data_IF_248816983680
#
_entry.id   IF_248816983680
#
_cell.length_a   1.000
_cell.length_b   1.000
_cell.length_c   1.000
_cell.angle_alpha   90.00
_cell.angle_beta   90.00
_cell.angle_gamma   90.00
#
_symmetry.space_group_name_H-M   'P 1'
#
loop_
_entity.id
_entity.type
_entity.pdbx_description
1 polymer ?
#
# COMPACT_ATOMS: atom_id res chain seq x y z
N UNK A 1 11.45 23.90 -13.19
CA UNK A 1 10.24 23.88 -12.68
C UNK A 1 9.47 22.94 -13.27
N UNK A 2 9.59 21.95 -14.35
CA UNK A 2 8.52 21.15 -14.89
C UNK A 2 8.59 19.52 -14.36
N UNK A 3 9.72 19.34 -13.52
CA UNK A 3 10.14 17.91 -13.23
C UNK A 3 8.98 17.44 -12.32
N UNK A 4 8.69 18.31 -10.90
CA UNK A 4 8.08 18.19 -10.13
C UNK A 4 6.30 18.73 -10.46
N UNK A 5 5.76 18.60 -11.73
CA UNK A 5 4.55 17.98 -12.57
C UNK A 5 4.43 16.91 -12.69
N UNK A 6 5.53 16.73 -13.67
CA UNK A 6 5.51 14.99 -14.10
C UNK A 6 4.95 14.60 -13.12
N UNK A 7 6.11 14.41 -11.05
CA UNK A 7 6.10 13.63 -10.24
C UNK A 7 4.60 13.39 -9.52
N UNK A 8 4.08 14.22 -9.43
CA UNK A 8 2.62 15.19 -9.29
C UNK A 8 1.91 14.38 -9.62
N UNK A 9 1.37 14.07 -11.56
CA UNK A 9 0.82 13.12 -11.97
C UNK A 9 1.08 11.59 -12.04
N UNK A 10 2.60 11.34 -11.48
CA UNK A 10 2.91 9.86 -11.80
C UNK A 10 1.99 8.95 -10.64
N UNK A 11 2.16 10.16 -9.16
CA UNK A 11 1.89 9.78 -8.15
C UNK A 11 0.34 9.07 -7.94
N UNK A 12 -0.51 10.19 -8.60
CA UNK A 12 -1.66 10.60 -9.07
C UNK A 12 -2.35 8.93 -9.32
N UNK A 13 -1.47 8.70 -10.27
CA UNK A 13 -2.09 7.91 -10.85
C UNK A 13 -1.58 6.36 -11.02
N UNK A 14 -0.25 5.83 -9.94
CA UNK A 14 -0.22 5.26 -9.66
C UNK A 14 -1.24 5.02 -8.01
N UNK A 15 -1.30 6.32 -7.71
CA UNK A 15 -2.46 6.03 -6.31
C UNK A 15 -4.01 5.79 -6.52
N UNK A 16 -4.67 6.06 -8.18
CA UNK A 16 -5.56 5.59 -8.66
C UNK A 16 -5.64 4.30 -9.01
N UNK A 17 -4.66 3.51 -9.95
CA UNK A 17 -4.86 2.18 -10.10
C UNK A 17 -4.39 1.26 -8.75
N UNK A 18 -3.71 2.08 -7.68
CA UNK A 18 -4.09 1.05 -6.25
C UNK A 18 -5.28 0.82 -5.36
N UNK A 19 -5.85 2.13 -5.54
CA UNK A 19 -7.40 1.97 -5.30
C UNK A 19 -8.25 1.26 -6.35
N UNK A 20 -7.99 1.59 -7.16
CA UNK A 20 -8.66 0.22 -8.06
C UNK A 20 -8.68 -1.25 -8.41
N UNK A 21 -7.19 -1.37 -7.96
CA UNK A 21 -7.18 -3.18 -7.69
C UNK A 21 -7.57 -3.38 -6.57
N UNK A 22 -7.36 -2.31 -5.50
CA UNK A 22 -8.16 -2.80 -4.34
C UNK A 22 -9.49 -3.32 -4.24
N UNK A 23 -10.11 -2.16 -5.08
CA UNK A 23 -11.71 -2.28 -4.85
C UNK A 23 -11.91 -3.52 -5.38
N UNK A 24 -11.68 -3.84 -6.89
CA UNK A 24 -11.92 -4.90 -8.11
C UNK A 24 -11.01 -6.33 -7.46
N UNK A 25 -10.32 -6.38 -6.37
CA UNK A 25 -9.72 -7.99 -5.41
C UNK A 25 -10.88 -8.02 -4.68
N UNK A 26 -11.48 -6.72 -3.55
CA UNK A 26 -13.03 -7.31 -2.66
C UNK A 26 -13.94 -8.09 -3.33
N UNK A 27 -14.41 -7.07 -4.44
CA UNK A 27 -15.55 -7.15 -5.65
C UNK A 27 -15.43 -8.51 -6.34
N UNK A 28 -14.62 -8.87 -6.70
CA UNK A 28 -14.72 -9.98 -7.74
C UNK A 28 -13.19 -10.99 -7.66
N UNK A 29 -12.50 -10.91 -6.74
CA UNK A 29 -10.99 -11.59 -6.45
C UNK A 29 -10.75 -10.84 -7.46
N UNK A 30 -8.93 -11.59 -7.39
CA UNK A 30 -7.55 -11.09 -8.55
C UNK A 30 -7.91 -11.48 -9.33
N UNK A 31 -8.07 -12.81 -9.25
CA UNK A 31 -7.72 -14.35 -10.89
C UNK A 31 -8.80 -13.30 -12.15
N UNK A 32 -10.01 -12.53 -11.50
CA UNK A 32 -11.20 -12.40 -12.56
C UNK A 32 -10.90 -10.50 -12.70
N UNK A 33 -9.70 -10.10 -12.65
CA UNK A 33 -9.44 -8.58 -12.63
C UNK A 33 -8.62 -8.79 -14.21
N UNK A 34 -8.93 -7.91 -14.71
CA UNK A 34 -8.61 -7.50 -16.45
C UNK A 34 -7.94 -6.11 -16.25
N UNK A 35 -6.95 -5.93 -17.00
CA UNK A 35 -6.38 -4.69 -17.68
C UNK A 35 -7.65 -3.58 -17.71
N UNK A 36 -8.30 -3.98 -18.31
CA UNK A 36 -9.80 -2.89 -18.64
C UNK A 36 -10.33 -2.95 -17.77
N UNK A 37 -10.76 -3.35 -16.59
CA UNK A 37 -11.33 -3.24 -15.17
C UNK A 37 -10.46 -2.49 -14.60
N UNK A 38 -8.93 -2.12 -14.22
CA UNK A 38 -8.35 -1.73 -13.72
C UNK A 38 -8.58 -0.45 -14.48
N UNK A 39 -8.28 0.08 -15.28
CA UNK A 39 -8.25 1.10 -16.11
C UNK A 39 -9.89 2.33 -15.92
N UNK A 40 -10.45 1.14 -16.16
CA UNK A 40 -11.95 1.89 -16.52
C UNK A 40 -12.30 2.07 -14.70
N UNK A 41 -12.20 1.76 -13.88
CA UNK A 41 -12.19 2.36 -12.47
C UNK A 41 -11.41 3.28 -11.53
N UNK A 42 -10.00 3.00 -12.42
CA UNK A 42 -9.47 4.14 -12.28
C UNK A 42 -9.15 5.48 -12.99
N UNK A 43 -10.02 5.34 -14.27
CA UNK A 43 -10.69 6.48 -14.66
C UNK A 43 -8.63 7.11 -15.92
N UNK A 44 -8.45 5.87 -16.26
CA UNK A 44 -7.12 6.44 -17.04
C UNK A 44 -7.30 5.36 -18.31
N UNK A 45 -6.12 5.94 -19.39
CA UNK A 45 -6.13 5.70 -20.56
C UNK A 45 -5.05 4.21 -20.47
N UNK A 46 -5.47 3.42 -21.42
CA UNK A 46 -4.83 1.94 -21.22
C UNK A 46 -3.22 1.87 -21.39
N UNK A 47 -2.86 2.97 -22.03
CA UNK A 47 -1.73 3.62 -22.54
C UNK A 47 -1.13 3.73 -21.37
N UNK A 48 -1.31 4.52 -20.29
CA UNK A 48 -0.88 5.20 -18.90
C UNK A 48 -0.92 4.18 -17.70
N UNK A 49 -1.33 2.81 -17.85
CA UNK A 49 -1.21 1.92 -17.28
C UNK A 49 0.07 1.45 -17.47
N UNK A 50 0.42 0.84 -19.05
CA UNK A 50 1.22 0.35 -19.38
C UNK A 50 2.76 1.05 -19.15
N UNK A 51 2.63 2.45 -19.24
CA UNK A 51 3.68 3.64 -19.01
C UNK A 51 4.26 2.83 -17.30
N UNK A 52 3.51 2.29 -16.63
CA UNK A 52 3.74 2.07 -14.86
C UNK A 52 4.11 0.70 -14.86
N UNK A 53 2.94 -0.62 -15.63
CA UNK A 53 2.65 -1.91 -14.87
C UNK A 53 2.82 -2.73 -16.07
N UNK A 54 3.91 -3.77 -16.53
CA UNK A 54 3.85 -4.57 -17.53
C UNK A 54 1.92 -5.09 -17.49
N UNK A 55 1.91 -5.67 -16.56
CA UNK A 55 0.37 -6.34 -16.14
C UNK A 55 -0.31 -6.57 -14.65
N UNK A 56 -1.35 -6.58 -14.35
CA UNK A 56 -1.79 -6.83 -13.29
C UNK A 56 -0.91 -7.28 -12.02
N UNK A 57 -0.54 -8.76 -11.67
CA UNK A 57 0.83 -9.20 -11.60
C UNK A 57 1.74 -7.98 -10.87
N UNK A 58 2.41 -7.11 -11.80
CA UNK A 58 3.59 -6.17 -11.93
C UNK A 58 2.81 -4.72 -11.14
N UNK A 59 1.78 -4.81 -10.99
CA UNK A 59 0.58 -3.81 -10.38
C UNK A 59 0.43 -4.23 -8.76
N UNK A 60 0.29 -5.73 -8.20
CA UNK A 60 0.22 -6.73 -7.02
C UNK A 60 1.56 -6.16 -6.70
N UNK A 61 2.60 -6.99 -7.31
CA UNK A 61 3.76 -7.06 -6.83
C UNK A 61 4.61 -5.30 -6.15
N UNK A 62 4.26 -4.13 -7.08
CA UNK A 62 4.64 -2.72 -6.27
C UNK A 62 4.25 -2.61 -5.64
N UNK A 63 3.05 -2.88 -5.42
CA UNK A 63 1.61 -2.45 -4.31
C UNK A 63 2.30 -3.31 -2.50
N UNK A 64 2.82 -4.21 -3.07
CA UNK A 64 3.18 -5.24 -1.69
C UNK A 64 4.95 -4.75 -1.58
N UNK A 65 6.05 -4.92 -2.40
CA UNK A 65 7.10 -4.20 -2.14
C UNK A 65 6.90 -2.53 -1.30
N UNK A 66 5.77 -2.31 -1.82
CA UNK A 66 5.39 -0.76 -1.33
C UNK A 66 5.03 -0.72 0.78
N UNK A 67 4.19 -1.39 0.36
CA UNK A 67 3.99 -1.95 1.83
C UNK A 67 4.99 -2.52 2.92
N UNK A 68 5.73 -3.60 2.26
CA UNK A 68 6.66 -3.96 2.76
C UNK A 68 8.04 -3.08 3.15
N UNK A 69 8.17 -2.37 2.37
CA UNK A 69 9.26 -1.23 1.95
C UNK A 69 8.69 -0.28 3.23
N UNK A 70 7.46 0.14 3.76
CA UNK A 70 6.58 1.47 4.52
C UNK A 70 6.65 0.65 5.88
N UNK A 71 6.53 -0.68 5.89
CA UNK A 71 6.51 -1.41 7.08
C UNK A 71 8.14 -1.12 7.32
N UNK A 72 9.06 -1.65 6.98
CA UNK A 72 10.71 -1.54 6.78
C UNK A 72 11.21 0.16 8.01
N UNK A 73 10.47 1.30 6.99
CA UNK A 73 10.94 2.17 7.07
C UNK A 73 10.52 2.65 8.94
N UNK A 74 8.63 2.41 8.68
CA UNK A 74 8.72 2.39 10.21
C UNK A 74 9.32 1.72 11.14
N UNK A 75 9.69 0.60 10.83
CA UNK A 75 10.60 -0.47 11.81
C UNK A 75 11.99 0.30 12.35
N UNK A 76 12.39 0.89 11.58
CA UNK A 76 13.93 1.43 11.79
C UNK A 76 13.73 2.66 12.24
N UNK A 77 12.66 3.66 12.06
CA UNK A 77 12.49 4.88 12.74
C UNK A 77 11.80 4.77 13.98
N UNK A 78 11.05 3.71 14.41
CA UNK A 78 10.78 4.02 16.16
C UNK A 78 11.41 2.86 16.82
N UNK A 79 12.12 1.82 16.44
CA UNK A 79 12.73 0.93 16.92
C UNK A 79 14.48 1.60 17.35
N UNK A 80 14.67 2.22 16.59
CA UNK A 80 16.29 3.21 16.87
C UNK A 80 16.63 3.46 17.78
N UNK A 81 15.15 4.29 18.70
CA UNK A 81 15.05 4.94 19.79
C UNK A 81 14.56 4.78 21.11
N UNK A 82 14.29 3.25 20.92
CA UNK A 82 13.25 2.70 22.13
C UNK A 82 14.58 1.32 22.61
N UNK A 83 14.84 1.55 24.09
CA UNK A 83 15.34 -0.10 24.51
C UNK A 83 14.59 -1.03 24.36
N UNK A 84 15.05 -2.32 24.51
CA UNK A 84 14.55 -3.15 24.31
C UNK A 84 13.91 -3.17 25.83
N UNK A 85 14.29 -2.63 27.07
CA UNK A 85 14.00 -2.61 28.24
C UNK A 85 12.19 -1.53 28.34
N UNK A 86 12.76 -0.65 27.49
CA UNK A 86 11.68 0.48 27.95
C UNK A 86 10.51 -0.05 27.07
N UNK A 87 10.22 -0.93 25.48
CA UNK A 87 9.59 -1.62 25.22
C UNK A 87 8.56 -2.53 26.13
N UNK A 88 9.64 -3.29 26.71
CA UNK A 88 9.05 -4.66 27.31
C UNK A 88 8.10 -3.78 28.85
N UNK A 89 8.23 -2.62 29.38
CA UNK A 89 7.59 -1.83 29.95
C UNK A 89 6.81 -1.33 29.84
N UNK A 90 6.84 -0.51 28.88
CA UNK A 90 5.64 0.05 27.98
C UNK A 90 4.43 -1.14 27.62
N UNK A 91 4.60 -2.18 27.13
CA UNK A 91 4.12 -3.04 26.61
C UNK A 91 3.15 -3.84 28.68
N UNK A 92 4.03 -3.96 29.50
CA UNK A 92 3.91 -4.38 30.67
C UNK A 92 2.97 -3.33 31.29
N UNK A 93 3.23 -1.92 31.42
CA UNK A 93 2.40 -0.85 31.62
C UNK A 93 0.65 -0.67 30.49
N UNK A 94 0.61 -0.84 29.45
CA UNK A 94 -0.60 -0.74 28.58
C UNK A 94 -0.44 0.23 28.48
N UNK A 95 0.77 0.74 28.10
CA UNK A 95 1.42 2.18 27.44
C UNK A 95 1.55 2.06 25.64
N UNK A 96 1.39 2.83 25.66
CA UNK A 96 1.51 3.16 23.64
C UNK A 96 3.04 2.68 23.36
N UNK A 97 3.01 2.07 22.86
CA UNK A 97 4.35 1.65 21.43
C UNK A 97 4.34 2.70 20.73
N UNK A 98 5.15 3.32 20.81
CA UNK A 98 5.38 4.33 19.72
C UNK A 98 5.32 3.35 18.11
N UNK A 99 5.86 2.40 17.99
CA UNK A 99 6.21 1.64 16.58
C UNK A 99 4.42 0.84 16.08
N UNK A 100 4.42 0.52 17.22
CA UNK A 100 2.43 -0.18 17.24
C UNK A 100 1.74 1.16 16.75
N UNK A 101 2.03 2.23 17.44
CA UNK A 101 0.51 3.46 17.40
C UNK A 101 1.02 3.59 15.90
N UNK A 102 2.21 3.54 15.37
CA UNK A 102 2.56 4.46 13.77
C UNK A 102 2.31 2.84 12.90
N UNK A 103 2.56 1.92 13.17
CA UNK A 103 2.26 0.53 12.26
C UNK A 103 0.52 0.55 12.24
N UNK A 104 0.00 0.50 13.04
CA UNK A 104 -1.88 0.44 12.96
C UNK A 104 -2.42 1.89 12.23
N UNK A 105 -1.31 2.71 12.45
CA UNK A 105 -1.90 4.35 11.57
C UNK A 105 -1.55 4.00 10.37
N UNK A 106 -0.53 3.28 10.01
CA UNK A 106 -0.44 2.84 8.58
C UNK A 106 -1.38 1.66 7.93
N UNK A 107 -1.59 1.12 8.66
CA UNK A 107 -2.44 -0.18 8.47
C UNK A 107 -3.95 0.33 8.39
N UNK A 108 -4.62 1.72 9.23
CA UNK A 108 -5.38 2.20 8.94
C UNK A 108 -5.50 3.19 7.79
N UNK A 109 -4.45 3.82 7.52
CA UNK A 109 -4.53 4.46 5.96
C UNK A 109 -4.58 3.80 5.04
N UNK A 110 -4.06 2.32 4.66
CA UNK A 110 -3.99 1.31 3.51
C UNK A 110 -4.53 0.52 3.74
N UNK A 111 -6.31 0.57 4.77
CA UNK A 111 -6.85 -0.21 4.97
C UNK A 111 -7.12 -0.91 3.66
N UNK A 112 -7.53 -0.61 2.77
CA UNK A 112 -8.47 -0.75 1.30
C UNK A 112 -6.95 -1.99 0.68
N UNK A 113 -6.23 -1.48 0.42
CA UNK A 113 -4.86 -2.54 -0.07
C UNK A 113 -4.77 -3.47 0.57
N UNK A 114 -4.30 -3.33 2.01
CA UNK A 114 -4.34 -4.36 3.30
C UNK A 114 -5.11 -5.41 3.52
N UNK A 115 -6.45 -5.03 3.62
CA UNK A 115 -7.68 -6.00 3.21
C UNK A 115 -7.94 -6.56 2.17
N UNK A 116 -7.45 -6.20 0.78
CA UNK A 116 -7.40 -6.75 -0.38
C UNK A 116 -6.07 -8.10 -0.50
N UNK A 117 -5.35 -7.33 0.25
CA UNK A 117 -3.98 -8.45 0.09
C UNK A 117 -4.79 -9.69 1.00
N UNK A 118 -4.54 -9.36 2.10
CA UNK A 118 -4.51 -10.29 3.17
C UNK A 118 -6.12 -11.12 3.78
N UNK A 119 -6.97 -10.54 2.43
CA UNK A 119 -9.17 -11.07 2.67
C UNK A 119 -8.63 -12.69 1.99
N UNK A 120 -9.54 -12.94 1.96
CA UNK A 120 -9.83 -14.91 1.38
C UNK A 120 -10.23 -14.88 -0.10
N UNK A 121 -9.85 -13.14 -0.33
CA UNK A 121 -9.98 -13.56 -2.07
C UNK A 121 -8.74 -12.17 -2.96
N UNK A 122 -8.06 -12.06 -1.46
CA UNK A 122 -6.48 -11.66 -1.75
C UNK A 122 -5.51 -13.12 -2.14
N UNK A 123 -4.55 -12.93 -2.30
CA UNK A 123 -3.32 -13.87 -2.36
C UNK A 123 -3.39 -15.40 -1.03
#
# INVERSE_FOLDING_TARGET
MAENRTDRRIRRTIRMLRHALAQLIGEKGFDAITISDLTGTADINRTTFYLHYRDKYDLLNKCEEKILSDIESISHASLKCTSKSDLEHDLREGKPVPFLVELLTYCKENADIIKALLGPRGI
#
